data_IF_875930790026
#
_entry.id   IF_875930790026
#
_cell.length_a   1.000
_cell.length_b   1.000
_cell.length_c   1.000
_cell.angle_alpha   90.00
_cell.angle_beta   90.00
_cell.angle_gamma   90.00
#
_symmetry.space_group_name_H-M   'P 1'
#
loop_
_entity.id
_entity.type
_entity.pdbx_description
1 polymer ?
#
# COMPACT_ATOMS: atom_id res chain seq x y z
N UNK A 1 5.19 10.69 -0.55
CA UNK A 1 4.26 9.40 -1.46
C UNK A 1 3.45 8.22 0.11
N UNK A 2 3.86 7.68 0.82
CA UNK A 2 4.01 7.04 1.21
C UNK A 2 2.65 7.13 2.07
N UNK A 3 2.45 8.21 2.85
CA UNK A 3 1.05 9.22 3.46
C UNK A 3 -0.40 8.65 2.37
N UNK A 4 -0.11 8.57 0.99
CA UNK A 4 -1.13 8.61 0.12
C UNK A 4 -1.32 7.31 0.26
N UNK A 5 -1.03 6.27 -0.08
CA UNK A 5 -0.46 4.83 -0.16
C UNK A 5 -1.27 4.28 1.08
N UNK A 6 -0.74 4.84 2.27
CA UNK A 6 -1.14 4.34 3.56
C UNK A 6 -3.12 5.40 4.16
N UNK A 7 -3.59 6.25 3.08
CA UNK A 7 -4.63 6.91 3.25
C UNK A 7 -5.93 6.01 2.51
N UNK A 8 -5.44 5.10 1.78
CA UNK A 8 -6.36 3.94 1.15
C UNK A 8 -6.29 2.87 1.61
N UNK A 9 -7.74 2.24 2.00
CA UNK A 9 -7.80 1.07 2.79
C UNK A 9 -7.40 0.15 1.60
N UNK A 10 -8.01 0.09 0.18
CA UNK A 10 -7.66 -0.83 -0.71
C UNK A 10 -5.80 -1.01 -0.77
N UNK A 11 -5.38 0.18 -0.67
CA UNK A 11 -3.94 -0.25 -0.63
C UNK A 11 -3.28 -0.82 0.25
N UNK A 12 -4.01 -0.75 1.54
CA UNK A 12 -2.99 -1.16 2.48
C UNK A 12 -3.51 -3.03 2.38
N UNK A 13 -4.81 -3.13 2.20
CA UNK A 13 -4.73 -4.56 1.81
C UNK A 13 -4.61 -5.54 0.60
N UNK A 14 -4.06 -4.71 -0.21
CA UNK A 14 -3.35 -5.54 -1.24
C UNK A 14 -1.77 -5.46 -0.63
N UNK A 15 -0.98 -5.26 0.49
CA UNK A 15 0.12 -4.61 1.51
C UNK A 15 -0.07 -5.71 1.73
N UNK A 16 -1.11 -6.10 2.88
CA UNK A 16 -1.62 -7.33 3.82
C UNK A 16 -1.43 -8.84 2.49
N UNK A 17 -2.25 -8.56 1.30
CA UNK A 17 -2.44 -9.62 0.78
C UNK A 17 -1.09 -10.15 -0.02
N UNK A 18 -0.19 -9.30 -0.03
CA UNK A 18 1.36 -9.66 -0.21
C UNK A 18 2.54 -10.17 0.82
N UNK A 19 1.35 -9.89 2.02
CA UNK A 19 2.37 -10.54 3.31
C UNK A 19 1.56 -11.99 3.17
N UNK A 20 0.58 -11.94 2.98
CA UNK A 20 0.02 -13.54 3.05
C UNK A 20 0.17 -14.56 2.30
N UNK A 21 0.67 -14.21 0.71
CA UNK A 21 1.37 -14.46 -0.11
C UNK A 21 2.68 -15.28 -0.08
N UNK A 22 3.55 -13.97 0.94
CA UNK A 22 4.60 -14.42 1.73
C UNK A 22 4.83 -15.24 2.67
N UNK A 23 4.30 -15.39 3.37
CA UNK A 23 3.59 -16.00 4.73
C UNK A 23 3.45 -17.67 4.16
N UNK A 24 3.03 -17.57 3.04
CA UNK A 24 2.44 -19.12 2.21
C UNK A 24 3.31 -19.58 1.25
N UNK A 25 5.02 -18.55 1.73
CA UNK A 25 5.83 -18.97 0.66
C UNK A 25 5.80 -19.01 -0.93
N UNK A 26 4.54 -18.64 -1.52
CA UNK A 26 4.21 -18.45 -2.54
C UNK A 26 4.66 -17.26 -3.59
N UNK A 27 5.20 -16.37 -2.81
CA UNK A 27 6.02 -15.11 -3.22
C UNK A 27 7.40 -14.95 -2.29
N UNK A 28 8.62 -14.36 -3.04
CA UNK A 28 9.42 -14.45 -2.20
C UNK A 28 9.91 -13.09 -1.34
N UNK A 29 10.06 -12.68 -0.27
CA UNK A 29 10.40 -11.16 0.74
C UNK A 29 11.03 -10.46 -0.30
N UNK A 30 11.99 -10.99 -0.83
CA UNK A 30 13.08 -9.58 -1.77
C UNK A 30 11.81 -9.36 -2.82
N UNK A 31 10.89 -10.10 -3.26
CA UNK A 31 10.39 -9.20 -4.70
C UNK A 31 9.38 -7.93 -3.97
N UNK A 32 9.01 -8.11 -2.96
CA UNK A 32 8.11 -6.95 -2.13
C UNK A 32 9.47 -5.69 -1.36
N UNK A 33 10.18 -6.40 -0.35
CA UNK A 33 10.48 -5.76 0.52
C UNK A 33 12.10 -6.12 0.50
N UNK A 34 12.69 -4.43 0.22
CA UNK A 34 14.34 -4.40 0.11
C UNK A 34 14.73 -4.28 0.89
N UNK A 35 14.19 -3.76 2.41
CA UNK A 35 14.55 -3.57 3.50
C UNK A 35 13.87 -2.95 4.68
N UNK A 36 14.36 -2.61 6.03
CA UNK A 36 13.57 -2.23 6.87
C UNK A 36 14.36 -0.45 6.95
N UNK A 37 13.69 0.41 7.74
CA UNK A 37 14.78 1.64 7.99
C UNK A 37 15.02 1.36 9.62
N UNK A 38 16.54 1.50 9.49
CA UNK A 38 16.93 1.57 10.60
C UNK A 38 17.16 3.14 11.92
N UNK A 39 16.31 3.32 12.49
CA UNK A 39 16.85 4.50 13.23
C UNK A 39 18.06 5.01 13.34
N UNK A 40 19.03 3.85 13.71
CA UNK A 40 20.84 4.42 13.47
C UNK A 40 21.37 4.55 12.10
N UNK A 41 20.80 4.31 10.70
CA UNK A 41 21.44 4.50 9.68
C UNK A 41 20.91 5.91 9.11
N UNK A 42 21.54 7.00 9.32
CA UNK A 42 20.93 8.20 8.94
C UNK A 42 20.68 7.88 7.19
N UNK A 43 19.64 8.34 7.04
CA UNK A 43 18.89 8.73 5.83
C UNK A 43 19.76 8.87 4.43
N UNK A 44 20.09 7.64 4.13
CA UNK A 44 21.18 7.29 2.77
C UNK A 44 19.96 7.18 1.97
N UNK A 45 19.61 7.90 1.43
CA UNK A 45 19.05 7.88 -0.13
C UNK A 45 20.34 7.81 -1.17
N UNK A 46 20.92 6.59 -1.50
CA UNK A 46 21.92 5.80 -2.00
C UNK A 46 21.09 4.71 -2.71
N UNK A 47 20.59 5.21 -3.74
CA UNK A 47 20.20 4.06 -4.82
C UNK A 47 21.28 3.59 -4.93
N UNK A 48 21.58 2.09 -5.91
CA UNK A 48 21.89 1.51 -6.26
C UNK A 48 23.04 0.71 -5.19
N UNK A 49 22.52 -0.60 -4.98
CA UNK A 49 23.41 -2.00 -4.77
C UNK A 49 22.30 -2.64 -6.03
N UNK A 50 22.93 -3.12 -7.22
CA UNK A 50 22.42 -3.52 -8.32
C UNK A 50 22.07 -4.99 -7.37
N UNK A 51 20.86 -4.98 -7.56
CA UNK A 51 20.04 -6.70 -7.53
C UNK A 51 20.21 -7.09 -9.16
N UNK A 52 21.76 -6.99 -9.41
CA UNK A 52 22.07 -7.45 -10.67
C UNK A 52 20.47 -8.79 -11.00
N UNK A 53 20.15 -8.32 -11.97
CA UNK A 53 19.70 -9.35 -13.01
C UNK A 53 19.89 -10.60 -12.90
N UNK A 54 19.13 -11.94 -12.24
CA UNK A 54 19.64 -13.06 -12.22
C UNK A 54 19.59 -13.64 -13.97
N UNK A 55 20.82 -13.26 -14.00
CA UNK A 55 21.29 -14.53 -15.90
C UNK A 55 21.47 -15.67 -15.16
N UNK A 56 20.61 -16.64 -15.40
CA UNK A 56 20.55 -17.75 -14.60
C UNK A 56 21.45 -19.17 -15.41
N UNK A 57 22.40 -18.36 -16.09
CA UNK A 57 23.83 -19.28 -16.72
C UNK A 57 24.90 -18.74 -16.75
N UNK A 58 25.45 -18.94 -14.85
CA UNK A 58 27.11 -19.70 -15.91
C UNK A 58 27.50 -20.42 -13.89
N UNK A 59 28.23 -21.19 -14.24
CA UNK A 59 28.81 -22.41 -13.50
C UNK A 59 29.85 -21.65 -12.36
N UNK A 60 29.62 -22.82 -11.20
CA UNK A 60 30.52 -23.59 -10.58
C UNK A 60 31.30 -22.63 -9.82
N UNK A 61 31.39 -22.35 -8.42
CA UNK A 61 32.63 -22.78 -7.65
C UNK A 61 32.31 -21.88 -6.61
N UNK A 62 31.69 -22.01 -5.31
CA UNK A 62 31.61 -20.85 -3.99
C UNK A 62 30.75 -21.54 -2.95
N UNK A 63 30.22 -22.76 -2.18
CA UNK A 63 29.71 -23.35 -1.39
C UNK A 63 29.71 -22.40 0.18
N UNK A 64 30.29 -21.48 -0.27
CA UNK A 64 30.20 -20.06 1.54
C UNK A 64 28.49 -19.25 1.09
N UNK A 65 28.42 -18.91 -0.05
CA UNK A 65 27.93 -17.80 -0.42
C UNK A 65 26.15 -18.05 -0.12
N UNK A 66 25.98 -18.83 -0.69
CA UNK A 66 24.55 -19.63 -0.68
C UNK A 66 23.77 -19.88 0.81
N UNK A 67 24.34 -20.30 1.97
CA UNK A 67 23.79 -20.33 2.91
C UNK A 67 23.80 -19.22 3.92
N UNK A 68 24.52 -17.77 3.83
CA UNK A 68 24.49 -16.90 4.40
C UNK A 68 23.61 -16.02 3.76
N UNK A 69 23.66 -16.15 2.62
CA UNK A 69 22.25 -15.43 1.61
C UNK A 69 20.46 -15.82 1.95
N UNK A 70 20.73 -17.12 2.30
CA UNK A 70 19.69 -18.24 2.60
C UNK A 70 18.82 -17.18 3.69
N UNK A 71 20.34 -17.51 5.06
CA UNK A 71 19.92 -17.11 6.77
C UNK A 71 19.11 -15.59 6.28
N UNK A 72 19.94 -14.71 5.64
CA UNK A 72 19.74 -13.43 5.20
C UNK A 72 18.11 -12.68 5.16
N UNK A 73 18.15 -13.65 4.38
CA UNK A 73 16.31 -13.49 3.74
C UNK A 73 15.41 -14.32 4.88
N UNK A 74 15.49 -14.91 5.21
CA UNK A 74 14.64 -16.12 6.34
C UNK A 74 14.76 -14.90 7.62
N UNK A 75 15.57 -14.34 8.18
CA UNK A 75 15.41 -13.04 8.90
C UNK A 75 14.84 -11.83 8.73
N UNK A 76 15.62 -11.46 7.06
CA UNK A 76 14.01 -10.07 6.81
C UNK A 76 12.92 -11.10 6.54
N UNK A 77 12.77 -12.08 6.26
CA UNK A 77 11.09 -12.26 6.19
C UNK A 77 10.23 -12.94 7.64
N UNK A 78 11.13 -12.65 8.65
CA UNK A 78 10.71 -13.02 10.02
C UNK A 78 10.27 -11.44 10.19
N UNK A 79 11.00 -10.27 10.03
CA UNK A 79 11.14 -9.31 10.41
C UNK A 79 10.05 -8.29 9.80
N UNK A 80 9.88 -8.93 8.43
CA UNK A 80 8.76 -8.41 8.04
C UNK A 80 7.36 -8.86 8.18
N UNK A 81 7.48 -10.50 8.56
CA UNK A 81 6.12 -10.32 9.39
C UNK A 81 5.73 -10.48 10.14
N UNK A 82 6.70 -9.74 11.22
CA UNK A 82 6.49 -9.23 12.40
C UNK A 82 5.99 -8.30 12.56
N UNK A 83 6.16 -6.66 11.47
CA UNK A 83 6.14 -6.15 11.00
C UNK A 83 4.40 -5.60 10.70
N UNK A 84 4.45 -6.30 9.04
CA UNK A 84 3.16 -7.04 9.31
C UNK A 84 1.71 -7.17 9.54
N UNK A 85 2.07 -7.95 11.01
CA UNK A 85 1.21 -8.59 11.91
C UNK A 85 1.08 -6.94 12.83
N UNK A 86 1.78 -6.17 13.05
CA UNK A 86 1.57 -5.28 13.48
C UNK A 86 0.27 -4.16 12.65
N UNK A 87 0.50 -4.01 11.32
CA UNK A 87 0.11 -3.18 10.38
C UNK A 87 -1.58 -4.17 10.18
N UNK A 88 -1.70 -5.46 10.31
CA UNK A 88 -2.96 -5.76 10.68
C UNK A 88 -3.91 -5.14 11.41
N UNK A 89 -2.65 -5.47 12.58
CA UNK A 89 -3.80 -5.41 14.04
C UNK A 89 -4.32 -3.68 13.88
N UNK A 90 -2.94 -2.97 13.16
CA UNK A 90 -3.73 -1.30 13.27
C UNK A 90 -4.67 -1.24 11.98
N UNK A 91 -4.98 -1.79 11.25
CA UNK A 91 -5.71 -1.80 10.32
C UNK A 91 -7.00 -2.00 10.71
N UNK A 92 -7.04 -3.25 11.26
CA UNK A 92 -8.41 -3.89 12.04
C UNK A 92 -9.01 -3.16 12.78
N UNK A 93 -8.10 -2.23 14.15
CA UNK A 93 -8.41 -1.61 14.68
C UNK A 93 -9.32 -0.06 14.19
N UNK A 94 -8.77 0.17 12.78
CA UNK A 94 -9.19 0.97 11.93
C UNK A 94 -10.54 1.41 11.49
N UNK A 95 -10.61 -0.16 10.88
CA UNK A 95 -11.66 -0.49 10.83
C UNK A 95 -13.00 -0.69 11.53
N UNK A 96 -12.39 -0.92 12.80
CA UNK A 96 -13.75 -0.81 14.38
C UNK A 96 -13.59 0.65 14.27
N UNK A 97 -12.93 1.57 14.36
CA UNK A 97 -13.15 2.69 14.57
C UNK A 97 -13.92 3.64 13.25
N UNK A 98 -13.73 3.06 11.88
CA UNK A 98 -14.57 3.44 10.86
C UNK A 98 -16.40 3.16 10.89
N UNK A 99 -16.28 1.85 11.88
CA UNK A 99 -17.47 1.15 11.87
C UNK A 99 -18.54 1.90 13.04
N UNK A 100 -17.95 2.64 14.08
CA UNK A 100 -18.48 2.70 15.49
C UNK A 100 -18.28 4.58 15.33
N UNK A 101 -17.67 4.97 14.85
CA UNK A 101 -17.48 6.44 14.99
C UNK A 101 -17.73 7.17 13.07
N UNK A 102 -17.33 6.45 12.23
CA UNK A 102 -17.39 7.08 10.96
C UNK A 102 -16.17 6.98 10.35
N UNK A 103 -15.91 7.74 9.25
CA UNK A 103 -15.04 7.99 8.50
C UNK A 103 -14.13 9.81 9.12
N UNK A 104 -12.94 9.82 9.05
CA UNK A 104 -12.43 11.01 9.35
C UNK A 104 -12.61 11.34 11.11
N UNK A 105 -13.34 10.38 11.94
CA UNK A 105 -13.23 10.26 13.25
C UNK A 105 -11.69 10.97 13.86
N UNK A 106 -11.40 11.17 14.63
CA UNK A 106 -10.46 11.35 15.91
C UNK A 106 -9.74 10.02 16.38
N UNK A 107 -10.56 8.65 16.54
CA UNK A 107 -9.90 7.54 16.52
C UNK A 107 -9.57 7.09 15.11
N UNK A 108 -10.37 7.25 14.32
CA UNK A 108 -9.99 7.04 12.94
C UNK A 108 -8.22 7.38 12.64
N UNK A 109 -8.52 9.06 12.51
CA UNK A 109 -7.28 9.76 11.66
C UNK A 109 -6.02 9.22 12.64
N UNK A 110 -6.09 8.40 14.10
CA UNK A 110 -5.16 8.03 15.21
C UNK A 110 -4.48 6.62 14.35
N UNK A 111 -5.49 5.74 14.27
CA UNK A 111 -5.22 4.61 13.45
C UNK A 111 -4.70 4.83 12.48
N UNK A 112 -5.61 5.25 11.46
CA UNK A 112 -4.40 5.29 10.55
C UNK A 112 -3.25 5.75 10.26
N UNK A 113 -2.46 7.14 11.57
CA UNK A 113 -1.46 7.89 11.45
C UNK A 113 -0.44 6.77 11.92
N UNK A 114 -0.57 6.20 13.12
CA UNK A 114 -0.17 5.03 13.59
C UNK A 114 0.32 3.46 12.43
N UNK A 115 -0.75 3.24 11.49
CA UNK A 115 -0.27 2.40 10.58
C UNK A 115 0.05 3.09 9.34
N UNK A 116 0.05 4.29 8.83
CA UNK A 116 1.45 4.89 8.21
C UNK A 116 3.05 5.03 8.83
N UNK A 117 2.86 4.97 10.21
CA UNK A 117 4.25 5.12 10.80
C UNK A 117 5.06 3.47 10.62
N UNK A 118 3.87 2.47 10.89
CA UNK A 118 4.20 1.33 10.57
C UNK A 118 4.95 0.91 9.37
N UNK A 119 3.53 1.54 8.22
CA UNK A 119 4.31 1.08 6.72
C UNK A 119 5.82 1.88 6.38
N UNK A 120 5.64 3.15 6.90
CA UNK A 120 7.27 3.86 6.61
C UNK A 120 8.64 3.02 7.25
N UNK A 121 8.40 2.13 7.85
CA UNK A 121 9.68 1.72 8.76
C UNK A 121 9.67 0.28 7.67
N UNK A 122 9.02 -0.04 6.48
CA UNK A 122 9.50 -0.90 5.60
C UNK A 122 9.65 -0.11 4.52
N UNK A 123 10.92 -0.43 3.77
CA UNK A 123 11.30 -0.16 2.42
C UNK A 123 10.65 -1.10 1.38
N UNK A 124 9.79 -0.88 0.72
CA UNK A 124 9.36 -1.63 -0.32
C UNK A 124 10.17 -1.35 -1.32
N UNK A 125 10.29 -2.32 -2.49
CA UNK A 125 10.69 -2.28 -3.80
C UNK A 125 10.26 -1.55 -4.70
N UNK A 126 10.64 -0.68 -5.86
CA UNK A 126 10.15 0.10 -6.73
C UNK A 126 9.02 -0.56 -7.42
N UNK A 127 8.67 -1.96 -7.61
CA UNK A 127 8.10 -2.82 -8.48
C UNK A 127 6.70 -2.77 -7.55
N UNK A 128 6.79 -2.58 -6.38
CA UNK A 128 5.55 -2.44 -5.52
C UNK A 128 4.80 -1.69 -5.00
N UNK A 129 5.81 -0.31 -4.85
CA UNK A 129 5.31 0.91 -5.02
C UNK A 129 4.67 1.62 -6.02
N UNK A 130 5.09 1.52 -7.41
CA UNK A 130 4.62 1.35 -8.54
C UNK A 130 3.04 0.86 -9.15
N UNK A 131 2.94 -0.82 -8.12
CA UNK A 131 2.05 -1.44 -8.13
C UNK A 131 0.74 -0.53 -7.37
N UNK A 132 1.43 -0.30 -5.62
CA UNK A 132 0.17 0.48 -5.04
C UNK A 132 -0.10 1.67 -5.59
N UNK A 133 0.90 2.63 -6.22
CA UNK A 133 0.24 3.79 -7.02
C UNK A 133 -0.47 3.38 -7.70
N UNK A 134 -0.54 2.29 -9.04
CA UNK A 134 -1.48 2.17 -10.21
C UNK A 134 -3.21 1.38 -9.44
N UNK A 135 -2.72 0.69 -8.15
CA UNK A 135 -4.12 0.20 -7.73
C UNK A 135 -5.20 1.66 -7.34
N UNK A 136 -3.72 2.52 -6.65
CA UNK A 136 -4.68 4.32 -6.25
C UNK A 136 -5.15 4.87 -7.37
N UNK A 137 -4.18 5.05 -8.54
CA UNK A 137 -4.37 5.80 -9.85
C UNK A 137 -6.10 4.77 -10.18
N UNK A 138 -6.34 3.72 -10.32
CA UNK A 138 -7.36 3.17 -10.59
C UNK A 138 -8.94 3.34 -9.93
N UNK A 139 -8.35 3.75 -8.46
CA UNK A 139 -9.45 3.67 -7.49
C UNK A 139 -10.25 5.26 -8.06
N UNK A 140 -9.26 6.42 -8.35
CA UNK A 140 -9.52 7.69 -8.88
C UNK A 140 -10.16 7.86 -9.97
N UNK A 141 -9.88 6.99 -11.32
CA UNK A 141 -10.51 6.91 -12.38
C UNK A 141 -11.53 6.26 -12.13
N UNK A 142 -11.88 5.27 -11.60
CA UNK A 142 -13.19 4.85 -11.27
C UNK A 142 -14.20 5.44 -10.64
N UNK A 143 -13.94 6.45 -9.44
CA UNK A 143 -14.88 7.29 -8.97
C UNK A 143 -15.26 8.46 -10.11
N UNK A 144 -13.67 8.88 -10.90
CA UNK A 144 -14.37 10.00 -12.05
C UNK A 144 -14.79 9.66 -12.97
N UNK A 145 -15.13 8.31 -13.34
CA UNK A 145 -15.70 7.66 -14.46
C UNK A 145 -17.04 7.43 -13.75
N UNK A 146 -17.86 7.12 -12.46
CA UNK A 146 -18.70 7.40 -11.91
C UNK A 146 -19.26 8.64 -11.94
N UNK A 147 -18.29 9.73 -11.36
CA UNK A 147 -19.40 11.00 -11.65
C UNK A 147 -19.45 11.54 -12.51
N UNK A 148 -18.58 11.12 -13.61
CA UNK A 148 -18.98 11.26 -15.00
C UNK A 148 -20.33 10.77 -15.33
N UNK A 149 -20.51 9.59 -15.29
CA UNK A 149 -21.61 8.59 -15.64
C UNK A 149 -23.15 9.32 -14.73
N UNK A 150 -22.78 9.62 -13.18
CA UNK A 150 -23.94 10.66 -12.74
C UNK A 150 -24.49 11.76 -13.43
N UNK A 151 -23.37 12.79 -13.87
CA UNK A 151 -23.62 13.65 -14.18
C UNK A 151 -24.05 13.57 -15.46
N UNK A 152 -24.07 12.59 -16.72
CA UNK A 152 -24.50 12.19 -17.83
C UNK A 152 -26.14 11.98 -17.24
N UNK A 153 -26.35 11.27 -16.41
CA UNK A 153 -27.56 10.85 -16.22
C UNK A 153 -28.71 11.71 -16.09
N UNK A 154 -27.89 12.92 -15.00
CA UNK A 154 -28.87 13.66 -14.12
C UNK A 154 -28.95 15.11 -14.88
N UNK A 155 -27.69 15.65 -15.64
CA UNK A 155 -27.88 16.94 -16.58
C UNK A 155 -28.61 16.16 -18.00
N UNK A 156 -28.17 15.22 -18.92
CA UNK A 156 -28.67 15.14 -20.45
C UNK A 156 -29.65 14.71 -19.88
N UNK A 157 -29.87 13.01 -19.14
CA UNK A 157 -31.27 12.65 -19.21
C UNK A 157 -32.45 13.06 -18.26
N UNK A 158 -32.14 14.11 -16.90
CA UNK A 158 -32.87 14.03 -16.42
C UNK A 158 -33.21 15.34 -16.13
N UNK A 159 -32.70 16.21 -17.25
CA UNK A 159 -32.97 17.36 -17.54
C UNK A 159 -32.51 18.70 -16.53
N UNK A 160 -31.68 18.16 -15.11
CA UNK A 160 -31.03 19.11 -14.46
C UNK A 160 -29.91 20.31 -15.22
N UNK A 161 -30.51 21.39 -14.84
CA UNK A 161 -28.90 22.41 -15.12
C UNK A 161 -28.02 21.85 -14.34
N UNK A 162 -26.93 22.27 -15.70
CA UNK A 162 -25.45 21.80 -15.20
C UNK A 162 -24.30 22.61 -13.81
N UNK A 163 -25.05 23.84 -13.78
CA UNK A 163 -24.97 24.79 -13.02
C UNK A 163 -25.50 24.85 -11.96
N UNK A 164 -26.85 23.93 -11.40
CA UNK A 164 -27.30 23.05 -10.48
C UNK A 164 -26.50 21.94 -9.77
N UNK A 165 -26.33 20.92 -11.04
CA UNK A 165 -25.51 20.19 -10.13
C UNK A 165 -24.40 20.47 -9.98
N UNK A 166 -23.17 21.51 -10.46
CA UNK A 166 -21.65 21.47 -10.00
C UNK A 166 -21.93 22.12 -8.51
N UNK A 167 -23.31 22.77 -8.16
CA UNK A 167 -23.13 23.56 -7.21
C UNK A 167 -23.48 22.53 -5.65
N UNK A 168 -24.60 21.44 -5.83
CA UNK A 168 -25.59 20.45 -5.12
C UNK A 168 -24.97 19.18 -5.23
N UNK A 169 -23.92 18.29 -6.62
CA UNK A 169 -23.66 17.18 -6.14
C UNK A 169 -22.26 17.58 -5.29
N UNK A 170 -21.28 17.66 -5.36
CA UNK A 170 -20.02 17.56 -4.71
C UNK A 170 -20.15 17.66 -3.16
N UNK A 171 -20.69 18.68 -2.37
CA UNK A 171 -20.71 18.63 -0.78
C UNK A 171 -21.90 17.32 -0.84
N UNK A 172 -22.78 16.54 -1.61
CA UNK A 172 -23.38 15.86 -1.18
C UNK A 172 -23.08 14.26 -1.64
N UNK A 173 -22.43 14.22 -1.91
CA UNK A 173 -21.57 13.00 -2.43
C UNK A 173 -21.76 11.73 -1.66
N UNK A 174 -21.43 12.03 -0.44
CA UNK A 174 -21.68 10.92 0.43
C UNK A 174 -23.04 10.74 1.64
N UNK A 175 -23.83 11.46 0.73
CA UNK A 175 -25.13 11.49 1.64
C UNK A 175 -26.17 10.77 1.36
N UNK A 176 -26.26 9.54 2.00
CA UNK A 176 -27.15 8.28 1.87
C UNK A 176 -28.09 8.86 1.67
#
# INVERSE_FOLDING_TARGET
>A
MMQAISASPKTIAEILNMADKIEAGTMQISESVDGFVSTNEADDYVAEEDFDEFDEEDDDDGQGGSKALTKKLEELKNQALERFALVRSHFEKMRKAFEKEGYNSPAYAKCQMQLTEDLMTIRFTVKTIERLCDVLRSQVDDVRRFEREIRKIVVDRCGMSQDHFVKTFPPNILNL
#
